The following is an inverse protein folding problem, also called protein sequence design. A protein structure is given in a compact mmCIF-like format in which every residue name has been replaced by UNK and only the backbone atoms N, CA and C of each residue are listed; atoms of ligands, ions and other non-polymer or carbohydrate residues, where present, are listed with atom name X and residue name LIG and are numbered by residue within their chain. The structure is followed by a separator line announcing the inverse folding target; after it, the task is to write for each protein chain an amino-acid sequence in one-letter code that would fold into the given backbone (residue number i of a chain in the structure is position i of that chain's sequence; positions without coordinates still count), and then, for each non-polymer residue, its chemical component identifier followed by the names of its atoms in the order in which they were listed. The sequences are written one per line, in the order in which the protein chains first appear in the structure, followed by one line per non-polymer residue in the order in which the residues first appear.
data_IF_323400215588
#
_entry.id   IF_323400215588
#
_cell.length_a   1.000
_cell.length_b   1.000
_cell.length_c   1.000
_cell.angle_alpha   90.00
_cell.angle_beta   90.00
_cell.angle_gamma   90.00
#
_symmetry.space_group_name_H-M   'P 1'
#
loop_
_entity.id
_entity.type
_entity.pdbx_description
1 polymer ?
#
# COMPACT_ATOMS: atom_id res chain seq x y z
N UNK A 1 16.94 -9.30 -14.53
CA UNK A 1 15.52 -8.97 -13.84
C UNK A 1 14.58 -7.53 -14.74
N UNK A 2 15.95 -6.64 -14.82
CA UNK A 2 15.14 -5.49 -16.22
C UNK A 2 14.84 -5.62 -17.00
N UNK A 3 14.90 -6.83 -17.88
CA UNK A 3 14.12 -7.39 -18.74
C UNK A 3 12.78 -7.52 -18.93
N UNK A 4 12.85 -8.46 -17.59
CA UNK A 4 11.31 -8.77 -17.05
C UNK A 4 10.74 -7.71 -16.85
N UNK A 5 11.02 -7.12 -16.28
CA UNK A 5 10.21 -5.96 -15.78
C UNK A 5 9.36 -5.45 -16.72
N UNK A 6 10.69 -4.78 -17.81
CA UNK A 6 9.99 -3.58 -18.90
C UNK A 6 9.36 -4.84 -20.19
N UNK A 7 9.49 -6.65 -20.18
CA UNK A 7 8.35 -6.95 -20.62
C UNK A 7 6.68 -7.02 -20.11
N UNK A 8 6.97 -7.20 -18.75
CA UNK A 8 5.68 -7.06 -17.76
C UNK A 8 5.08 -5.58 -18.08
N UNK A 9 5.65 -4.37 -18.01
CA UNK A 9 5.25 -3.08 -18.62
C UNK A 9 4.38 -3.35 -19.68
N UNK A 10 5.36 -3.61 -20.84
CA UNK A 10 4.69 -4.09 -22.37
C UNK A 10 3.33 -4.74 -22.50
N UNK A 11 3.07 -6.03 -21.81
CA UNK A 11 2.43 -7.01 -21.67
C UNK A 11 1.09 -6.32 -20.91
N UNK A 12 1.45 -5.18 -19.66
CA UNK A 12 0.07 -4.23 -19.16
C UNK A 12 -0.22 -3.48 -20.63
N UNK A 13 0.72 -2.73 -20.92
CA UNK A 13 -0.29 -1.77 -21.96
C UNK A 13 -0.75 -2.55 -23.48
N UNK A 14 -0.26 -3.35 -23.38
CA UNK A 14 -0.68 -4.21 -24.72
C UNK A 14 -2.26 -4.97 -24.34
N UNK A 15 -2.40 -5.59 -23.07
CA UNK A 15 -3.84 -6.28 -22.62
C UNK A 15 -4.57 -5.12 -22.56
N UNK A 16 -5.75 -5.67 -22.68
CA UNK A 16 -6.69 -4.88 -22.77
C UNK A 16 -8.16 -5.79 -21.81
N UNK A 17 -7.92 -6.61 -21.34
CA UNK A 17 -8.97 -7.38 -19.89
C UNK A 17 -8.66 -6.62 -18.60
N UNK A 18 -9.63 -6.06 -18.10
CA UNK A 18 -9.26 -5.41 -16.52
C UNK A 18 -8.49 -6.31 -15.93
N UNK A 19 -9.00 -7.73 -15.54
CA UNK A 19 -8.33 -8.73 -14.97
C UNK A 19 -7.17 -9.27 -15.35
N UNK A 20 -6.52 -9.20 -16.53
CA UNK A 20 -5.38 -10.02 -16.75
C UNK A 20 -4.25 -8.28 -16.68
N UNK A 21 -5.05 -7.65 -16.55
CA UNK A 21 -4.17 -5.91 -16.79
C UNK A 21 -3.77 -6.07 -14.93
N UNK A 22 -4.54 -6.41 -14.34
CA UNK A 22 -4.14 -6.14 -12.69
C UNK A 22 -3.74 -7.12 -12.35
N UNK A 23 -3.66 -8.96 -12.88
CA UNK A 23 -2.42 -9.80 -13.16
C UNK A 23 -0.92 -9.27 -13.35
N UNK A 24 -0.69 -8.43 -14.44
CA UNK A 24 0.00 -8.64 -14.52
C UNK A 24 0.68 -7.27 -14.00
N UNK A 25 -0.26 -6.55 -13.64
CA UNK A 25 0.45 -5.13 -12.35
C UNK A 25 1.17 -5.59 -10.92
N UNK A 26 0.36 -6.60 -10.77
CA UNK A 26 0.78 -7.96 -9.71
C UNK A 26 2.25 -8.39 -9.60
N UNK A 27 2.52 -8.73 -11.05
CA UNK A 27 3.44 -9.57 -11.32
C UNK A 27 4.41 -8.20 -11.59
N UNK A 28 4.16 -7.39 -12.15
CA UNK A 28 5.41 -5.98 -12.38
C UNK A 28 5.74 -5.72 -10.96
N UNK A 29 4.98 -5.32 -10.01
CA UNK A 29 5.23 -4.71 -8.63
C UNK A 29 5.98 -5.61 -7.99
N UNK A 30 5.92 -7.25 -8.03
CA UNK A 30 6.87 -8.17 -7.67
C UNK A 30 8.03 -8.40 -7.97
N UNK A 31 8.00 -7.97 -9.26
CA UNK A 31 9.50 -7.68 -10.18
C UNK A 31 10.25 -6.57 -9.49
N UNK A 32 9.64 -5.36 -9.19
CA UNK A 32 9.83 -4.25 -8.67
C UNK A 32 10.50 -4.83 -7.27
N UNK A 33 9.57 -4.70 -6.21
CA UNK A 33 10.09 -5.68 -5.54
C UNK A 33 11.50 -6.33 -5.16
N UNK A 34 11.45 -7.58 -6.32
CA UNK A 34 12.79 -7.85 -6.06
C UNK A 34 13.70 -7.32 -6.45
N UNK A 35 13.72 -6.65 -7.21
CA UNK A 35 14.98 -5.46 -7.66
C UNK A 35 15.43 -4.61 -6.86
N UNK A 36 14.03 -3.88 -5.74
CA UNK A 36 14.93 -3.37 -4.81
C UNK A 36 15.45 -4.35 -3.59
N UNK A 37 15.39 -5.34 -3.21
CA UNK A 37 15.74 -6.57 -2.46
C UNK A 37 17.21 -6.37 -3.11
N UNK A 38 17.24 -6.77 -3.86
CA UNK A 38 18.54 -6.86 -5.01
C UNK A 38 19.59 -5.57 -4.61
N UNK A 39 18.73 -4.49 -4.99
CA UNK A 39 19.80 -3.36 -4.85
C UNK A 39 19.97 -2.83 -3.48
N UNK A 40 19.86 -3.76 -2.39
CA UNK A 40 20.04 -3.76 -1.03
C UNK A 40 19.08 -2.61 -0.38
N UNK A 41 17.83 -2.67 -0.85
CA UNK A 41 17.02 -1.92 -0.10
C UNK A 41 15.90 -2.96 0.53
N UNK A 42 15.65 -3.54 1.37
CA UNK A 42 14.96 -4.67 1.73
C UNK A 42 13.25 -3.75 2.35
N UNK A 43 13.76 -2.89 2.75
CA UNK A 43 12.41 -1.97 3.56
C UNK A 43 11.74 -1.74 2.18
N UNK A 44 11.89 -1.32 1.47
CA UNK A 44 11.16 -0.57 0.10
C UNK A 44 11.01 -1.77 -0.60
N UNK A 45 11.58 -3.17 -0.59
CA UNK A 45 11.12 -4.32 -1.17
C UNK A 45 9.69 -4.66 -0.17
N UNK A 46 9.71 -4.46 1.05
CA UNK A 46 8.49 -5.10 1.78
C UNK A 46 7.54 -4.28 1.43
N UNK A 47 7.62 -3.05 1.88
CA UNK A 47 6.49 -1.65 1.44
C UNK A 47 5.96 -2.40 -0.29
N UNK A 48 6.60 -2.38 -0.88
CA UNK A 48 6.38 -3.16 -2.19
C UNK A 48 5.37 -4.11 -2.48
N UNK A 49 6.02 -5.31 -1.92
CA UNK A 49 5.37 -6.22 -2.05
C UNK A 49 4.45 -6.62 -1.11
N UNK A 50 3.95 -5.60 0.49
CA UNK A 50 3.08 -5.52 0.42
C UNK A 50 1.37 -4.47 -0.01
N UNK A 51 1.85 -3.61 -0.33
CA UNK A 51 0.72 -2.79 -1.30
C UNK A 51 0.84 -3.36 -2.19
N UNK A 52 1.10 -4.02 -3.37
CA UNK A 52 0.62 -4.92 -4.63
C UNK A 52 0.47 -5.93 -4.64
N UNK A 53 0.56 -6.87 -2.95
CA UNK A 53 -0.31 -7.83 -3.07
C UNK A 53 -2.10 -7.32 -2.32
N UNK A 54 -2.08 -6.95 -1.67
CA UNK A 54 -3.53 -6.19 -1.01
C UNK A 54 -3.65 -5.43 -2.17
N UNK A 55 -3.44 -4.79 -3.22
CA UNK A 55 -3.59 -3.78 -4.53
C UNK A 55 -4.34 -4.63 -5.16
N UNK A 56 -3.43 -5.86 -5.52
CA UNK A 56 -3.79 -6.62 -6.37
C UNK A 56 -5.56 -7.22 -6.18
N UNK A 57 -5.02 -8.10 -4.79
CA UNK A 57 -6.41 -8.73 -4.66
C UNK A 57 -7.71 -8.05 -4.38
N UNK A 58 -7.76 -6.51 -3.95
CA UNK A 58 -8.25 -5.53 -3.42
C UNK A 58 -9.26 -5.46 -5.60
N UNK A 59 -8.26 -4.89 -6.53
CA UNK A 59 -8.80 -4.63 -7.67
C UNK A 59 -9.46 -6.14 -8.25
N UNK A 60 -9.00 -7.20 -8.12
CA UNK A 60 -9.45 -8.73 -8.46
C UNK A 60 -11.11 -8.57 -8.09
N UNK A 61 -11.44 -8.21 -6.83
CA UNK A 61 -12.57 -8.26 -6.24
C UNK A 61 -13.34 -7.13 -6.71
N UNK A 62 -12.80 -6.40 -6.73
CA UNK A 62 -13.37 -4.58 -7.20
C UNK A 62 -14.05 -5.03 -8.61
N UNK A 63 -13.07 -5.73 -9.29
CA UNK A 63 -13.68 -6.00 -11.39
C UNK A 63 -14.45 -7.29 -11.01
N UNK A 64 -14.09 -8.28 -9.96
CA UNK A 64 -15.36 -9.57 -10.28
C UNK A 64 -16.86 -8.64 -9.95
N UNK A 65 -16.83 -8.08 -8.82
CA UNK A 65 -17.75 -7.59 -8.71
C UNK A 65 -18.28 -6.26 -9.28
N UNK A 66 -18.36 -5.74 -9.84
CA UNK A 66 -18.14 -4.38 -10.92
C UNK A 66 -18.46 -4.55 -12.72
N UNK A 67 -18.04 -5.97 -13.05
CA UNK A 67 -17.58 -6.72 -14.50
C UNK A 67 -18.97 -7.72 -14.54
N UNK A 68 -20.11 -7.24 -14.27
CA UNK A 68 -21.18 -8.41 -14.71
C UNK A 68 -21.02 -9.03 -16.19
N UNK A 69 -21.34 -9.94 -16.48
CA UNK A 69 -21.18 -10.77 -17.93
C UNK A 69 -20.95 -10.24 -18.97
N UNK A 70 -21.99 -9.15 -18.93
CA UNK A 70 -22.16 -8.24 -20.20
C UNK A 70 -21.07 -7.37 -20.98
N UNK A 71 -20.09 -6.84 -19.87
CA UNK A 71 -19.30 -6.26 -20.20
C UNK A 71 -17.83 -7.35 -21.26
N UNK A 72 -17.60 -8.27 -20.94
CA UNK A 72 -17.25 -9.26 -21.80
C UNK A 72 -17.61 -9.50 -22.92
N UNK A 73 -18.73 -9.42 -23.38
CA UNK A 73 -19.31 -9.37 -24.78
C UNK A 73 -19.02 -7.94 -25.65
N UNK A 74 -19.27 -6.55 -24.77
CA UNK A 74 -18.99 -5.51 -25.07
C UNK A 74 -17.85 -5.39 -25.82
N UNK A 75 -16.68 -6.10 -25.02
CA UNK A 75 -15.08 -6.16 -25.03
C UNK A 75 -14.68 -6.63 -26.08
N UNK A 76 -15.44 -7.52 -26.45
CA UNK A 76 -14.89 -8.58 -27.52
C UNK A 76 -15.47 -8.11 -29.01
N UNK A 77 -16.78 -7.18 -28.65
CA UNK A 77 -16.83 -6.55 -30.06
C UNK A 77 -16.36 -5.41 -30.30
N UNK A 78 -15.93 -4.37 -29.25
CA UNK A 78 -14.96 -3.64 -29.04
C UNK A 78 -13.62 -3.88 -29.73
N UNK A 79 -12.73 -5.02 -29.38
CA UNK A 79 -11.53 -5.74 -29.45
C UNK A 79 -11.21 -5.75 -31.17
N UNK A 80 -12.68 -6.59 -31.56
CA UNK A 80 -13.02 -7.04 -33.30
C UNK A 80 -13.31 -5.40 -33.94
N UNK A 81 -13.37 -4.27 -33.74
CA UNK A 81 -13.59 -3.05 -34.27
C UNK A 81 -12.13 -2.02 -34.46
N UNK A 82 -11.34 -2.34 -33.42
CA UNK A 82 -10.15 -1.65 -33.41
C UNK A 82 -9.46 -1.87 -33.52
N UNK A 83 -8.86 -3.88 -34.15
CA UNK A 83 -8.15 -4.40 -35.11
C UNK A 83 -7.86 -3.95 -36.30
N UNK A 84 -9.33 -3.65 -36.89
CA UNK A 84 -9.56 -3.17 -38.17
C UNK A 84 -8.69 -1.34 -38.46
N UNK A 85 -8.55 -0.74 -37.27
CA UNK A 85 -8.28 0.81 -37.50
C UNK A 85 -6.83 0.77 -38.25
N UNK A 86 -6.22 1.61 -39.36
CA UNK A 86 -5.32 1.71 -39.84
C UNK A 86 -4.21 1.92 -38.72
N UNK A 87 -2.73 1.83 -39.07
CA UNK A 87 -1.62 1.71 -38.39
C UNK A 87 -1.49 3.31 -38.10
N UNK A 88 -1.78 4.20 -38.60
CA UNK A 88 -1.56 5.44 -38.26
C UNK A 88 -2.79 6.01 -37.14
N UNK A 89 -3.59 5.35 -36.87
CA UNK A 89 -4.33 5.41 -35.49
C UNK A 89 -3.70 4.97 -34.33
N UNK A 90 -3.30 3.98 -34.63
CA UNK A 90 -2.24 2.98 -33.49
C UNK A 90 -1.22 4.00 -33.21
N UNK A 91 0.17 4.37 -34.31
CA UNK A 91 0.57 5.80 -34.05
C UNK A 91 0.47 6.87 -33.26
N UNK A 92 -0.73 7.71 -33.61
CA UNK A 92 -1.14 8.47 -33.24
C UNK A 92 -1.54 8.70 -31.58
N UNK A 93 -2.15 7.07 -31.20
CA UNK A 93 -2.29 6.84 -29.66
C UNK A 93 -1.00 6.59 -29.06
N UNK A 94 -0.51 6.30 -29.72
CA UNK A 94 1.17 6.17 -28.64
C UNK A 94 2.33 7.42 -28.87
N UNK A 95 2.00 8.06 -29.78
CA UNK A 95 2.91 9.66 -29.35
C UNK A 95 2.66 10.50 -28.29
N UNK A 96 1.69 10.65 -27.95
CA UNK A 96 1.70 11.32 -26.85
C UNK A 96 2.50 11.07 -25.28
N UNK A 97 1.97 9.75 -24.95
CA UNK A 97 3.05 9.02 -23.99
C UNK A 97 4.04 8.53 -24.30
N UNK A 98 4.67 8.39 -25.77
CA UNK A 98 5.79 8.04 -26.12
C UNK A 98 7.03 9.75 -25.74
N UNK A 99 5.70 10.50 -26.11
CA UNK A 99 6.71 12.07 -26.23
C UNK A 99 6.62 12.70 -24.72
N UNK A 100 5.47 11.97 -23.90
CA UNK A 100 5.94 12.39 -22.59
C UNK A 100 7.38 11.61 -21.83
N UNK A 101 7.46 10.66 -22.02
CA UNK A 101 8.29 9.95 -21.68
C UNK A 101 9.77 9.94 -21.98
N UNK A 102 10.00 10.37 -23.17
CA UNK A 102 10.64 11.07 -23.86
C UNK A 102 11.40 12.54 -23.00
N UNK A 103 10.51 13.03 -22.72
CA UNK A 103 10.50 14.07 -22.07
C UNK A 103 11.37 14.40 -20.63
N UNK A 104 10.46 13.01 -19.99
CA UNK A 104 10.84 12.95 -18.50
C UNK A 104 12.28 11.94 -18.86
N UNK A 105 12.58 11.33 -19.64
CA UNK A 105 14.16 11.02 -19.77
C UNK A 105 14.98 12.19 -19.81
N UNK A 106 14.65 12.45 -20.82
CA UNK A 106 15.22 14.08 -21.34
C UNK A 106 15.80 14.98 -19.57
N UNK A 107 14.44 14.81 -19.02
CA UNK A 107 14.53 15.82 -17.78
C UNK A 107 15.62 15.28 -16.72
N UNK A 108 14.92 13.87 -16.30
CA UNK A 108 16.03 12.87 -15.71
C UNK A 108 17.31 13.28 -16.12
N UNK A 109 17.92 12.83 -17.25
CA UNK A 109 19.77 13.11 -17.85
C UNK A 109 19.94 14.42 -17.42
N UNK A 110 19.07 15.51 -17.64
CA UNK A 110 19.48 17.17 -17.53
C UNK A 110 19.83 17.33 -16.11
N UNK A 111 19.14 16.59 -15.53
CA UNK A 111 19.08 16.85 -13.69
C UNK A 111 19.60 15.61 -13.33
N UNK A 112 20.40 15.07 -13.72
CA UNK A 112 21.48 14.19 -12.85
C UNK A 112 22.67 15.24 -12.01
N UNK A 113 22.36 14.69 -10.83
CA UNK A 113 22.98 15.73 -10.41
C UNK A 113 24.86 15.00 -10.23
N UNK A 114 25.47 16.39 -10.67
CA UNK A 114 26.99 16.11 -10.86
C UNK A 114 27.35 15.18 -9.73
N UNK A 115 28.94 14.48 -10.33
CA UNK A 115 28.81 13.41 -9.23
C UNK A 115 29.35 14.06 -7.71
N UNK A 116 29.22 15.52 -7.43
CA UNK A 116 29.83 16.22 -6.21
C UNK A 116 28.47 15.62 -5.56
N UNK A 117 27.64 14.97 -5.28
CA UNK A 117 26.81 14.39 -4.20
C UNK A 117 27.21 14.89 -2.67
N UNK A 118 26.83 16.01 -2.10
CA UNK A 118 26.63 16.23 -0.75
C UNK A 118 26.32 14.78 0.03
N UNK A 119 27.53 14.20 0.31
CA UNK A 119 26.99 13.01 0.81
C UNK A 119 26.90 13.11 2.50
N UNK A 120 26.52 14.47 3.66
CA UNK A 120 26.79 14.80 4.36
C UNK A 120 25.56 14.57 5.22
N UNK A 121 24.26 14.67 4.44
CA UNK A 121 23.06 14.34 5.45
C UNK A 121 22.94 12.77 5.31
N UNK A 122 23.42 11.89 4.32
CA UNK A 122 23.47 10.76 4.40
C UNK A 122 24.55 10.50 5.77
N UNK A 123 26.00 10.74 5.66
CA UNK A 123 26.79 10.33 6.69
C UNK A 123 26.52 10.69 7.76
N UNK A 124 25.89 11.79 8.02
CA UNK A 124 25.09 12.04 9.69
C UNK A 124 23.78 11.21 9.56
N UNK A 125 23.16 10.51 9.16
CA UNK A 125 21.81 9.85 9.38
C UNK A 125 22.44 8.19 9.68
N UNK A 126 23.18 7.92 8.87
CA UNK A 126 23.90 6.28 9.39
C UNK A 126 24.89 6.23 10.15
N UNK A 127 25.22 7.87 10.68
CA UNK A 127 26.55 7.21 12.01
C UNK A 127 25.95 7.54 13.10
N UNK A 128 24.68 8.99 13.10
CA UNK A 128 24.05 9.39 14.22
C UNK A 128 22.67 8.37 14.26
N UNK A 129 22.03 7.71 13.77
CA UNK A 129 20.55 7.20 13.94
C UNK A 129 20.68 6.45 15.45
N UNK A 130 21.60 5.39 14.85
CA UNK A 130 21.62 4.84 16.76
C UNK A 130 21.62 6.11 17.84
N UNK A 131 22.08 6.28 18.16
CA UNK A 131 22.32 7.22 18.99
C UNK A 131 21.41 8.83 19.60
N UNK A 132 20.92 9.37 18.40
CA UNK A 132 20.27 9.80 18.20
C UNK A 132 18.36 9.13 18.47
N UNK A 133 18.11 8.53 18.11
CA UNK A 133 17.40 8.00 17.70
C UNK A 133 16.66 6.81 18.39
N UNK A 134 17.82 5.89 18.33
CA UNK A 134 17.82 4.43 18.50
C UNK A 134 17.27 3.78 17.89
N UNK A 135 17.10 2.36 17.71
CA UNK A 135 16.73 1.14 17.15
C UNK A 135 18.19 1.05 16.29
N UNK A 136 18.07 -0.41 15.92
CA UNK A 136 19.13 -0.61 14.64
C UNK A 136 18.67 -1.09 13.27
N UNK A 137 17.54 -0.03 13.25
CA UNK A 137 16.96 -0.09 11.59
C UNK A 137 17.08 1.40 11.60
N UNK A 138 18.36 1.92 10.44
CA UNK A 138 18.27 3.13 9.99
C UNK A 138 17.46 3.57 9.50
N UNK A 139 16.28 2.88 8.43
CA UNK A 139 15.36 3.41 7.69
C UNK A 139 13.93 4.23 8.48
N UNK A 140 14.17 2.94 10.11
CA UNK A 140 12.87 3.39 10.91
C UNK A 140 13.54 4.58 11.50
N UNK A 141 14.35 4.73 11.66
CA UNK A 141 14.83 5.88 12.67
C UNK A 141 14.60 7.28 11.86
N UNK A 142 14.79 7.18 10.37
CA UNK A 142 14.96 8.19 9.82
C UNK A 142 13.18 8.60 9.52
N UNK A 143 12.09 7.47 8.80
CA UNK A 143 11.10 8.29 9.24
C UNK A 143 10.31 8.04 10.48
N UNK A 144 10.50 8.05 11.28
CA UNK A 144 9.75 8.31 12.49
C UNK A 144 10.86 9.12 13.47
N UNK A 145 11.77 8.84 13.63
CA UNK A 145 12.87 10.32 14.26
C UNK A 145 12.77 11.67 12.95
N UNK A 146 14.11 11.51 12.74
CA UNK A 146 14.00 12.86 11.76
C UNK A 146 13.11 13.28 10.92
N UNK A 147 12.46 12.80 10.24
CA UNK A 147 11.23 13.10 9.18
C UNK A 147 9.99 12.27 9.83
N UNK A 148 9.58 12.55 11.10
CA UNK A 148 8.32 11.84 11.43
C UNK A 148 7.36 12.72 10.94
N UNK A 149 7.56 13.98 10.71
CA UNK A 149 6.36 14.58 9.65
C UNK A 149 6.15 14.22 8.74
N UNK A 150 6.92 13.61 7.98
CA UNK A 150 6.31 12.94 6.50
C UNK A 150 5.61 12.01 6.96
N UNK A 151 5.79 11.10 7.65
CA UNK A 151 4.79 9.47 8.26
C UNK A 151 3.80 10.82 8.71
N UNK A 152 3.20 11.28 9.44
CA UNK A 152 2.63 12.25 9.22
C UNK A 152 1.36 12.65 8.70
N UNK A 153 1.71 13.41 7.31
CA UNK A 153 1.52 13.68 6.73
C UNK A 153 0.86 12.68 5.73
N UNK A 154 1.90 11.61 5.86
CA UNK A 154 1.35 10.23 4.78
C UNK A 154 -0.28 9.68 5.59
N UNK A 155 0.28 9.49 6.73
CA UNK A 155 -1.00 9.33 7.72
C UNK A 155 -2.22 9.95 7.65
N UNK A 156 -2.10 11.26 7.42
CA UNK A 156 -2.98 12.24 7.14
C UNK A 156 -3.64 12.25 6.07
N UNK A 157 -2.95 11.76 4.45
CA UNK A 157 -3.77 11.67 3.57
C UNK A 157 -4.51 10.37 3.72
N UNK A 158 -3.67 9.38 4.24
CA UNK A 158 -4.74 8.00 4.34
C UNK A 158 -5.86 8.43 5.15
N UNK A 159 -6.10 9.55 6.05
CA UNK A 159 -7.46 9.59 6.66
C UNK A 159 -8.29 10.47 5.52
N UNK A 160 -7.65 11.68 4.87
CA UNK A 160 -8.36 12.45 3.96
C UNK A 160 -9.17 11.30 2.81
N UNK A 161 -7.88 10.42 2.60
CA UNK A 161 -8.87 9.12 1.83
C UNK A 161 -9.64 8.31 2.02
N UNK A 162 -9.91 8.17 3.49
CA UNK A 162 -11.07 6.81 4.06
C UNK A 162 -12.26 8.03 4.06
N UNK A 163 -11.78 9.32 4.70
CA UNK A 163 -13.42 10.54 4.81
C UNK A 163 -13.44 10.11 3.12
N UNK A 164 -13.36 10.70 2.20
CA UNK A 164 -13.47 11.33 0.70
C UNK A 164 -14.42 10.00 0.33
N UNK A 165 -13.32 8.54 0.21
CA UNK A 165 -13.94 7.23 -0.07
C UNK A 165 -15.21 7.24 0.89
N UNK A 166 -15.59 7.47 2.31
CA UNK A 166 -16.97 7.30 2.73
C UNK A 166 -17.88 8.06 2.42
N UNK A 167 -17.72 9.55 1.72
CA UNK A 167 -18.44 10.26 1.34
C UNK A 167 -18.74 9.99 0.43
N UNK A 168 -18.00 9.51 -0.90
CA UNK A 168 -18.48 9.02 -1.83
C UNK A 168 -19.40 7.32 -2.26
N UNK A 169 -19.19 7.25 -0.70
CA UNK A 169 -19.88 5.99 -0.76
C UNK A 169 -21.25 5.85 -0.69
N UNK A 170 -21.93 7.36 -0.52
CA UNK A 170 -23.59 7.28 -0.69
C UNK A 170 -24.01 7.27 -1.70
N UNK A 171 -23.12 7.39 -2.80
CA UNK A 171 -23.83 6.82 -4.46
C UNK A 171 -24.74 6.03 -4.16
N UNK A 172 -26.52 5.80 -4.32
CA UNK A 172 -27.11 4.60 -4.52
C UNK A 172 -27.82 3.67 -3.71
N UNK A 173 -28.32 4.16 -2.69
CA UNK A 173 -29.23 3.32 -1.79
C UNK A 173 -30.27 3.07 -2.77
N UNK A 174 -30.45 3.31 -3.83
CA UNK A 174 -31.55 2.58 -4.93
C UNK A 174 -31.77 1.44 -5.41
N UNK A 175 -30.60 1.47 -5.81
CA UNK A 175 -29.98 0.19 -7.11
C UNK A 175 -29.59 -0.77 -6.12
N UNK A 176 -29.62 -1.15 -5.44
CA UNK A 176 -29.19 -2.01 -4.58
C UNK A 176 -30.34 -3.51 -4.08
N UNK A 177 -31.72 -2.65 -4.35
CA UNK A 177 -32.35 -3.84 -3.80
C UNK A 177 -32.57 -5.65 -4.83
N UNK A 178 -31.84 -5.38 -6.00
CA UNK A 178 -31.80 -6.83 -6.71
C UNK A 178 -30.46 -7.57 -7.11
N UNK A 179 -29.53 -7.18 -6.24
CA UNK A 179 -28.20 -7.81 -6.11
C UNK A 179 -28.28 -9.28 -5.73
N UNK A 180 -29.15 -9.97 -6.96
CA UNK A 180 -28.27 -11.83 -6.52
C UNK A 180 -27.28 -11.68 -6.10
N UNK A 181 -27.36 -12.47 -5.15
CA UNK A 181 -25.79 -13.19 -4.84
C UNK A 181 -25.39 -14.38 -5.74
N UNK A 182 -24.80 -13.80 -6.25
CA UNK A 182 -23.36 -14.79 -6.75
C UNK A 182 -23.20 -15.49 -5.31
N UNK A 183 -23.88 -16.92 -5.20
CA UNK A 183 -23.06 -18.09 -4.82
C UNK A 183 -22.05 -18.39 -5.88
N UNK A 184 -20.81 -17.51 -5.50
CA UNK A 184 -19.47 -17.85 -6.13
C UNK A 184 -19.37 -19.43 -5.31
N UNK A 185 -19.51 -20.59 -6.28
CA UNK A 185 -19.60 -22.03 -6.14
C UNK A 185 -17.21 -21.68 -5.74
N UNK A 186 -17.23 -21.34 -4.44
CA UNK A 186 -15.43 -21.18 -4.42
C UNK A 186 -15.29 -22.49 -4.48
N UNK A 187 -14.00 -22.77 -4.96
CA UNK A 187 -13.30 -23.83 -4.83
C UNK A 187 -13.07 -24.54 -3.56
N UNK A 188 -12.78 -25.44 -3.39
CA UNK A 188 -12.78 -26.13 -1.96
C UNK A 188 -10.98 -25.82 -1.23
N UNK A 189 -10.22 -26.44 -2.56
CA UNK A 189 -8.98 -25.51 -2.71
C UNK A 189 -8.88 -24.29 -2.18
N UNK A 190 -9.22 -23.35 -2.88
CA UNK A 190 -9.25 -21.99 -2.84
C UNK A 190 -9.33 -21.64 -0.77
N UNK A 191 -10.86 -22.20 -0.48
CA UNK A 191 -10.93 -21.89 1.17
C UNK A 191 -10.14 -22.48 1.51
N UNK A 192 -9.44 -23.97 1.62
CA UNK A 192 -8.13 -24.69 1.80
C UNK A 192 -6.95 -23.09 2.13
N UNK A 193 -6.39 -23.04 1.28
CA UNK A 193 -4.62 -22.19 1.02
C UNK A 193 -5.63 -20.82 1.65
N UNK A 194 -6.53 -20.21 1.40
CA UNK A 194 -6.70 -19.21 1.96
C UNK A 194 -6.75 -19.23 3.69
N UNK A 195 -7.42 -20.41 3.99
CA UNK A 195 -7.40 -20.40 5.63
C UNK A 195 -6.33 -20.88 6.60
N UNK A 196 -5.26 -21.32 5.43
CA UNK A 196 -3.73 -21.47 6.02
C UNK A 196 -3.02 -20.25 6.11
N UNK A 197 -3.32 -19.48 4.75
CA UNK A 197 -2.23 -18.47 4.89
C UNK A 197 -2.81 -16.63 5.43
N UNK A 198 -3.98 -16.82 5.69
CA UNK A 198 -4.61 -15.80 6.51
C UNK A 198 -3.83 -15.48 8.03
N UNK A 199 -4.13 -17.02 8.49
CA UNK A 199 -3.30 -16.47 10.27
C UNK A 199 -1.36 -16.12 9.96
N UNK A 200 -1.19 -16.56 8.92
CA UNK A 200 0.34 -16.64 8.80
C UNK A 200 0.34 -14.82 8.58
N UNK A 201 -0.48 -14.64 7.76
CA UNK A 201 -0.22 -12.89 7.18
C UNK A 201 -0.71 -12.31 8.39
N UNK A 202 -1.72 -12.56 9.59
CA UNK A 202 -1.68 -12.02 11.07
C UNK A 202 -0.37 -12.16 11.61
N UNK A 203 0.14 -12.88 11.70
CA UNK A 203 1.22 -13.28 12.73
C UNK A 203 2.10 -12.49 11.91
N UNK A 204 3.20 -12.49 10.84
CA UNK A 204 3.59 -11.73 9.90
C UNK A 204 3.43 -9.93 10.05
N UNK A 205 2.40 -9.73 9.44
CA UNK A 205 1.73 -8.24 9.97
C UNK A 205 2.36 -7.65 11.56
N UNK A 206 1.84 -8.54 12.42
CA UNK A 206 2.12 -7.83 13.98
C UNK A 206 3.75 -8.34 14.18
N UNK A 207 4.81 -9.12 13.74
CA UNK A 207 6.02 -9.04 13.51
C UNK A 207 6.81 -7.96 12.71
N UNK A 208 6.26 -7.72 11.86
CA UNK A 208 6.85 -6.72 11.12
C UNK A 208 6.46 -5.24 11.62
N UNK A 209 5.15 -5.09 12.62
CA UNK A 209 5.38 -3.80 13.22
C UNK A 209 6.18 -3.94 14.14
N UNK A 210 5.83 -4.94 15.33
CA UNK A 210 7.19 -4.91 16.31
C UNK A 210 8.54 -5.00 16.35
N UNK A 211 8.89 -5.65 15.17
CA UNK A 211 10.35 -5.83 14.79
C UNK A 211 11.11 -4.68 14.02
N UNK A 212 9.83 -3.64 13.05
CA UNK A 212 10.59 -2.57 12.30
C UNK A 212 11.21 -1.84 12.47
N UNK A 213 11.74 -1.69 13.62
CA UNK A 213 12.86 -0.76 14.76
C UNK A 213 14.34 -1.73 14.91
N UNK A 214 14.16 -2.78 14.27
CA UNK A 214 15.30 -3.93 14.54
C UNK A 214 16.01 -4.11 13.09
N UNK A 215 14.67 -4.96 12.42
CA UNK A 215 14.89 -5.57 11.16
C UNK A 215 14.15 -4.59 10.26
N UNK A 216 14.12 -4.94 8.94
CA UNK A 216 13.23 -4.59 7.65
C UNK A 216 11.76 -5.03 7.66
N UNK A 217 11.17 -3.88 8.03
CA UNK A 217 9.59 -3.51 8.04
C UNK A 217 9.10 -2.06 8.84
N UNK A 218 7.94 -2.46 9.28
CA UNK A 218 7.70 -0.99 9.72
C UNK A 218 6.22 -1.61 10.29
N UNK A 219 5.29 -0.27 10.93
CA UNK A 219 3.81 -0.10 10.90
C UNK A 219 3.04 0.03 9.81
N UNK A 220 3.77 0.41 8.96
CA UNK A 220 2.84 0.82 6.87
C UNK A 220 3.00 -0.65 6.60
N UNK A 221 3.89 -1.11 6.49
CA UNK A 221 3.81 -2.95 5.87
C UNK A 221 3.24 -3.69 6.61
N UNK A 222 3.36 -4.19 8.23
CA UNK A 222 2.77 -4.73 9.16
C UNK A 222 1.24 -4.37 8.68
N UNK A 223 0.80 -2.97 9.15
CA UNK A 223 -0.62 -2.81 8.87
C UNK A 223 -1.08 -3.01 8.25
N UNK A 224 -0.45 -3.14 6.85
CA UNK A 224 -1.17 -3.69 4.98
C UNK A 224 -1.24 -5.07 5.36
N UNK A 225 -0.63 -5.66 5.62
CA UNK A 225 -0.52 -7.29 6.04
C UNK A 225 -1.65 -8.02 6.72
N UNK A 226 -1.70 -7.13 8.05
CA UNK A 226 -2.80 -7.17 8.59
C UNK A 226 -4.37 -7.02 7.95
N UNK A 227 -4.29 -5.91 7.31
CA UNK A 227 -5.45 -5.83 6.40
C UNK A 227 -5.79 -6.75 5.45
N UNK A 228 -4.90 -7.43 4.67
CA UNK A 228 -4.91 -8.38 3.87
C UNK A 228 -5.50 -9.41 4.70
N UNK A 229 -5.52 -9.54 5.65
CA UNK A 229 -5.92 -11.33 6.84
C UNK A 229 -7.32 -10.74 6.84
N UNK A 230 -7.84 -10.02 7.00
CA UNK A 230 -8.70 -9.58 7.00
C UNK A 230 -9.88 -9.48 5.54
N UNK A 231 -9.19 -9.32 4.24
CA UNK A 231 -9.66 -9.69 3.07
C UNK A 231 -9.93 -10.69 2.61
N UNK A 232 -8.75 -11.36 3.07
CA UNK A 232 -8.67 -13.39 2.77
C UNK A 232 -9.94 -13.86 4.16
N UNK A 233 -10.05 -13.31 5.09
CA UNK A 233 -11.29 -13.53 5.91
C UNK A 233 -12.39 -13.41 5.27
N UNK A 234 -12.77 -12.30 4.64
CA UNK A 234 -14.11 -11.73 3.84
C UNK A 234 -14.06 -12.76 2.84
N UNK A 235 -13.08 -12.95 2.01
CA UNK A 235 -13.45 -14.12 0.98
C UNK A 235 -14.13 -15.31 1.26
N UNK A 236 -13.34 -15.95 2.61
CA UNK A 236 -13.68 -17.42 2.96
C UNK A 236 -15.45 -17.32 3.35
N UNK A 237 -15.64 -16.33 4.45
CA UNK A 237 -17.08 -16.48 5.20
C UNK A 237 -17.98 -15.43 5.19
N UNK A 238 -17.70 -14.48 4.06
CA UNK A 238 -18.63 -13.27 3.99
C UNK A 238 -19.38 -12.69 4.93
N UNK A 239 -18.31 -12.75 6.29
CA UNK A 239 -18.74 -12.07 7.58
C UNK A 239 -18.96 -10.63 7.14
N UNK A 240 -19.66 -10.10 7.71
CA UNK A 240 -20.42 -8.72 7.63
C UNK A 240 -20.32 -8.05 8.84
N UNK A 241 -20.02 -8.98 9.90
CA UNK A 241 -19.52 -8.54 11.50
C UNK A 241 -18.99 -7.32 11.70
N UNK A 242 -17.93 -6.74 10.88
CA UNK A 242 -17.34 -5.72 11.24
C UNK A 242 -17.87 -4.57 11.35
N UNK A 243 -18.00 -3.44 12.49
CA UNK A 243 -18.63 -2.45 12.57
C UNK A 243 -18.05 -1.28 11.80
N UNK A 244 -17.70 -0.94 10.69
CA UNK A 244 -17.20 0.19 9.62
C UNK A 244 -17.07 1.41 10.42
N UNK A 245 -18.23 2.20 11.17
CA UNK A 245 -17.71 3.20 12.20
C UNK A 245 -17.06 3.02 13.08
N UNK A 246 -16.92 1.81 14.30
CA UNK A 246 -15.85 1.42 15.07
C UNK A 246 -14.87 1.72 14.56
N UNK A 247 -14.29 1.01 13.09
CA UNK A 247 -12.96 1.29 12.85
C UNK A 247 -12.53 2.55 12.24
N UNK A 248 -13.60 3.37 11.44
CA UNK A 248 -13.38 4.89 10.99
C UNK A 248 -12.77 5.84 12.60
N UNK A 249 -13.33 5.64 13.54
CA UNK A 249 -13.46 6.13 14.93
C UNK A 249 -11.98 5.72 15.26
N UNK A 250 -11.97 4.75 15.36
CA UNK A 250 -10.57 4.30 15.78
C UNK A 250 -9.81 4.61 14.82
N UNK A 251 -9.27 4.60 13.84
CA UNK A 251 -8.77 5.30 12.79
C UNK A 251 -7.98 6.31 13.48
N UNK A 252 -9.31 7.43 12.76
CA UNK A 252 -8.86 8.78 13.65
C UNK A 252 -8.31 9.00 15.00
N UNK A 253 -8.64 8.09 15.98
CA UNK A 253 -8.36 8.37 17.34
C UNK A 253 -6.82 7.93 17.65
N UNK A 254 -6.27 6.96 16.67
CA UNK A 254 -5.15 6.32 16.26
C UNK A 254 -4.55 7.79 15.54
N UNK A 255 -4.83 7.77 14.83
CA UNK A 255 -4.02 9.21 14.14
C UNK A 255 -3.53 10.14 15.10
N UNK A 256 -4.90 10.76 16.10
CA UNK A 256 -4.89 11.74 16.68
C UNK A 256 -3.53 11.25 17.95
N UNK A 257 -3.73 10.10 18.58
CA UNK A 257 -2.53 9.55 19.22
C UNK A 257 -1.12 9.97 19.08
N UNK A 258 -1.43 9.23 17.75
CA UNK A 258 0.31 8.95 17.18
C UNK A 258 0.91 10.74 16.87
N UNK A 259 0.05 11.41 16.38
CA UNK A 259 0.18 13.12 16.21
C UNK A 259 0.82 13.68 17.42
N UNK A 260 -0.31 13.58 18.99
CA UNK A 260 0.22 13.65 20.16
C UNK A 260 1.82 13.40 20.35
N UNK A 261 2.04 11.79 20.59
CA UNK A 261 2.75 11.73 20.46
C UNK A 261 4.19 11.99 20.32
N UNK A 262 4.70 12.13 19.06
CA UNK A 262 5.06 12.70 17.83
C UNK A 262 5.68 14.43 18.16
N UNK A 263 4.50 14.94 18.53
CA UNK A 263 4.66 16.38 19.25
C UNK A 263 5.48 16.42 20.34
N UNK A 264 4.76 15.61 21.16
CA UNK A 264 5.36 15.67 22.71
C UNK A 264 6.97 14.97 22.71
N UNK A 265 7.20 13.83 21.86
CA UNK A 265 8.62 13.89 21.82
C UNK A 265 9.78 14.62 21.04
N UNK A 266 9.58 15.36 20.14
CA UNK A 266 9.82 16.85 20.05
C UNK A 266 10.51 17.70 20.72
N UNK A 267 9.05 18.03 21.67
CA UNK A 267 9.27 18.83 22.74
C UNK A 267 10.12 18.49 23.80
N UNK A 268 9.84 17.13 24.44
CA UNK A 268 11.05 16.66 24.72
C UNK A 268 12.29 16.61 24.68
N UNK A 269 12.16 16.64 23.49
CA UNK A 269 13.70 16.06 23.08
C UNK A 269 14.43 17.42 23.23
N UNK A 270 13.82 18.76 22.51
CA UNK A 270 14.24 19.77 22.48
C UNK A 270 14.18 20.46 24.04
N UNK A 271 13.53 20.44 24.76
CA UNK A 271 13.25 21.08 25.86
C UNK A 271 14.05 20.09 27.18
N UNK A 272 13.57 19.00 27.14
CA UNK A 272 14.26 18.31 28.27
C UNK A 272 15.41 17.39 28.17
N UNK A 273 16.33 17.88 28.22
CA UNK A 273 18.03 16.97 28.30
C UNK A 273 17.77 16.36 29.21
N UNK A 274 17.31 14.90 28.74
CA UNK A 274 17.01 13.61 29.59
C UNK A 274 18.23 13.11 29.34
N UNK A 275 18.81 12.63 31.04
CA UNK A 275 20.29 12.38 30.98
C UNK A 275 20.16 10.55 30.16
N UNK A 276 21.60 10.32 29.43
CA UNK A 276 21.99 9.60 28.23
C UNK A 276 21.32 8.40 29.00
N UNK A 277 21.57 8.03 30.03
CA UNK A 277 21.28 6.54 30.77
C UNK A 277 19.67 6.14 30.53
N UNK A 278 18.94 7.16 30.48
CA UNK A 278 17.02 7.08 29.81
C UNK A 278 17.35 6.99 28.80
N UNK A 279 18.12 7.52 27.52
CA UNK A 279 17.46 7.85 26.31
C UNK A 279 17.68 6.63 25.51
N UNK A 280 18.21 5.46 25.38
CA UNK A 280 17.96 4.35 25.08
C UNK A 280 16.85 3.60 25.04
N UNK A 281 16.21 3.79 26.12
CA UNK A 281 15.21 2.58 26.53
C UNK A 281 13.58 3.52 26.27
N UNK A 282 13.72 4.78 26.25
CA UNK A 282 13.47 5.72 25.62
C UNK A 282 12.90 5.82 24.27
N UNK A 283 13.93 6.18 23.38
CA UNK A 283 13.79 5.90 21.65
C UNK A 283 13.33 4.92 21.35
N UNK A 284 13.73 3.04 22.06
CA UNK A 284 13.61 2.18 21.54
C UNK A 284 11.78 2.27 21.49
N UNK A 285 11.29 2.26 23.11
CA UNK A 285 9.71 2.34 23.01
C UNK A 285 9.13 3.36 22.20
N UNK A 286 9.70 4.96 22.16
CA UNK A 286 9.26 5.58 21.06
C UNK A 286 9.11 4.59 19.83
N UNK A 287 10.12 4.07 19.30
CA UNK A 287 10.02 3.84 17.69
C UNK A 287 8.97 2.56 17.79
N UNK A 288 9.04 1.66 19.05
CA UNK A 288 8.01 0.59 18.83
C UNK A 288 6.53 1.17 18.97
N UNK A 289 6.40 2.25 19.72
CA UNK A 289 5.17 2.56 20.13
C UNK A 289 4.30 3.27 18.75
N UNK A 290 5.42 4.10 18.08
CA UNK A 290 5.07 4.70 17.02
C UNK A 290 4.67 3.75 15.78
N UNK A 291 5.36 2.66 15.47
CA UNK A 291 5.63 1.69 14.61
C UNK A 291 4.20 0.92 14.76
N UNK A 292 3.65 0.79 15.75
CA UNK A 292 2.33 -0.31 16.47
C UNK A 292 1.36 1.28 16.14
N UNK A 293 1.24 2.08 16.95
CA UNK A 293 0.32 3.32 16.56
C UNK A 293 -0.13 3.50 14.58
N UNK A 294 1.17 3.54 14.10
CA UNK A 294 0.74 3.60 12.81
C UNK A 294 0.43 2.43 11.96
N UNK A 295 0.55 1.01 12.32
CA UNK A 295 0.56 -0.28 11.96
C UNK A 295 -1.04 -0.44 11.79
N UNK A 296 -1.29 -0.06 13.52
CA UNK A 296 -2.70 -0.03 13.45
C UNK A 296 -3.75 0.88 12.58
N UNK A 297 -3.28 1.69 12.72
CA UNK A 297 -3.95 2.65 11.79
C UNK A 297 -4.34 2.83 10.41
N UNK A 298 -3.28 1.92 9.54
CA UNK A 298 -3.06 1.71 8.39
C UNK A 298 -4.08 0.34 8.14
N UNK A 299 -3.91 -0.51 9.24
CA UNK A 299 -4.99 -1.59 8.77
C UNK A 299 -6.11 -1.10 9.16
N UNK A 300 -6.59 -0.43 9.95
CA UNK A 300 -7.51 0.36 9.79
C UNK A 300 -8.10 1.40 8.59
N UNK A 301 -7.76 1.90 7.91
CA UNK A 301 -7.73 2.10 6.53
C UNK A 301 -7.69 1.59 5.82
N UNK A 302 -7.28 0.38 5.52
CA UNK A 302 -7.17 -0.47 4.32
C UNK A 302 -8.70 -1.37 4.49
N UNK A 303 -8.57 -1.64 6.33
CA UNK A 303 -10.07 -2.24 5.86
C UNK A 303 -11.40 -1.33 5.59
N UNK A 304 -11.36 -0.18 6.02
CA UNK A 304 -12.59 0.71 5.98
C UNK A 304 -12.58 0.81 4.34
N UNK A 305 -11.68 0.84 3.70
CA UNK A 305 -11.47 1.26 2.25
C UNK A 305 -11.69 0.10 1.31
N UNK A 306 -11.45 -1.32 1.71
CA UNK A 306 -11.73 -2.59 1.56
C UNK A 306 -13.45 -2.81 0.95
N UNK A 307 -13.87 -2.72 2.75
CA UNK A 307 -15.29 -2.68 2.89
C UNK A 307 -15.89 -1.60 2.43
N UNK A 308 -15.74 -0.41 2.22
CA UNK A 308 -16.50 0.77 1.67
C UNK A 308 -16.66 0.64 -0.29
N UNK A 309 -15.71 0.00 -0.95
CA UNK A 309 -15.85 -0.73 -1.91
C UNK A 309 -16.29 -1.96 -2.35
N UNK A 310 -16.73 -2.72 -1.27
CA UNK A 310 -16.39 -3.79 -1.50
C UNK A 310 -17.91 -4.42 -1.08
N UNK A 311 -18.55 -4.06 0.12
CA UNK A 311 -19.50 -4.43 0.84
C UNK A 311 -20.29 -3.48 0.88
N UNK A 312 -20.69 -2.42 -0.05
CA UNK A 312 -21.69 -1.13 -0.14
C UNK A 312 -22.90 -2.35 -0.02
N UNK A 313 -23.42 -3.54 0.46
CA UNK A 313 -24.51 -4.17 -0.22
C UNK A 313 -25.62 -4.00 0.93
N UNK A 314 -25.18 -3.45 2.53
CA UNK A 314 -25.82 -3.47 3.50
C UNK A 314 -25.60 -2.17 4.40
N UNK A 315 -26.55 -1.37 4.14
CA UNK A 315 -26.90 -0.49 5.50
C UNK A 315 -28.29 -0.01 5.50
#
# INVERSE_FOLDING_TARGET
MLVFWILTALLIVKERRAIRIILYFGAFSFITAICFFLLGSPDVAMAEAAISTFATIFFVICVEKYTNLQIDEAEKASDRQEDKKPLTYHLKKFLPPLGFTVFLCALFIHFLPDNTVNTFLKDQYVERFAFDVGGENAVTAIYLGYRVYDTLFEALILVITVVAVSHMSWFDKTSVADGRRSDIQRSGMAVFTIRIIAPILLLFGVYLIMNGHISPGGGFQGGVAIASFFICRYMIYNIYDISIDKIIRAEKAVFVVAALIAVAAIFLGVWARVPAAYLDLYQGTYLLIMNALIGVKVACTFIVLFYRFVAIERL
#
